data_IF_804404211809
#
_entry.id   IF_804404211809
#
_cell.length_a   1.000
_cell.length_b   1.000
_cell.length_c   1.000
_cell.angle_alpha   90.00
_cell.angle_beta   90.00
_cell.angle_gamma   90.00
#
_symmetry.space_group_name_H-M   'P 1'
#
loop_
_entity.id
_entity.type
_entity.pdbx_description
1 polymer ?
#
# COMPACT_ATOMS: atom_id res chain seq x y z
N UNK A 1 56.58 -58.13 11.47
CA UNK A 1 55.10 -56.77 11.14
C UNK A 1 54.15 -57.34 12.74
N UNK A 2 54.28 -56.05 13.56
CA UNK A 2 52.88 -55.10 14.05
C UNK A 2 52.24 -55.28 14.76
N UNK A 3 53.01 -55.07 15.64
CA UNK A 3 51.38 -54.84 17.00
C UNK A 3 50.55 -55.93 17.50
N UNK A 4 51.24 -55.92 18.53
CA UNK A 4 50.11 -56.74 19.64
C UNK A 4 49.19 -55.64 20.61
N UNK A 5 48.10 -55.69 20.89
CA UNK A 5 47.66 -55.40 22.10
C UNK A 5 47.12 -53.53 22.49
N UNK A 6 45.81 -53.83 23.14
CA UNK A 6 45.12 -52.93 23.64
C UNK A 6 44.12 -53.50 24.13
N UNK A 7 44.46 -53.96 25.77
CA UNK A 7 44.39 -53.01 27.23
C UNK A 7 43.73 -52.98 27.58
N UNK A 8 43.08 -53.24 29.03
CA UNK A 8 42.43 -52.53 30.00
C UNK A 8 42.30 -51.15 29.98
N UNK A 9 40.83 -50.78 31.23
CA UNK A 9 41.11 -49.97 31.80
C UNK A 9 39.46 -49.51 32.07
N UNK A 10 38.82 -49.67 33.65
CA UNK A 10 38.67 -49.05 34.50
C UNK A 10 37.23 -47.97 34.29
N UNK A 11 36.67 -47.30 35.18
CA UNK A 11 36.09 -48.01 36.61
C UNK A 11 34.65 -47.73 36.93
N UNK A 12 34.22 -48.33 37.27
CA UNK A 12 32.96 -47.94 38.30
C UNK A 12 32.78 -46.34 38.90
N UNK A 13 31.64 -46.32 38.39
CA UNK A 13 30.92 -45.19 39.63
C UNK A 13 29.05 -45.27 39.52
N UNK A 14 28.40 -46.05 40.02
CA UNK A 14 27.59 -45.90 41.39
C UNK A 14 26.71 -44.57 41.09
N UNK A 15 25.23 -44.92 41.20
CA UNK A 15 24.10 -44.07 41.40
C UNK A 15 22.89 -43.33 40.28
N UNK A 16 22.21 -44.39 40.71
CA UNK A 16 20.82 -43.68 40.63
C UNK A 16 20.42 -42.16 41.16
N UNK A 17 19.70 -41.46 39.70
CA UNK A 17 18.92 -40.68 40.25
C UNK A 17 17.58 -40.19 39.00
N UNK A 18 16.29 -41.12 39.01
CA UNK A 18 15.23 -40.45 38.16
C UNK A 18 14.50 -38.99 38.41
N UNK A 19 14.84 -38.19 37.85
CA UNK A 19 14.06 -36.83 38.09
C UNK A 19 13.46 -36.63 36.84
N UNK A 20 12.07 -37.17 36.99
CA UNK A 20 10.63 -36.35 35.68
C UNK A 20 10.46 -34.79 35.98
N UNK A 21 11.36 -34.56 34.89
CA UNK A 21 10.94 -32.91 34.37
C UNK A 21 9.75 -32.94 33.76
N UNK A 22 8.61 -33.01 33.55
CA UNK A 22 7.46 -32.63 32.74
C UNK A 22 7.83 -30.69 32.34
N UNK A 23 7.90 -30.61 31.48
CA UNK A 23 7.99 -29.09 30.90
C UNK A 23 7.15 -28.51 29.98
N UNK A 24 5.75 -28.52 30.10
CA UNK A 24 5.30 -28.45 28.85
C UNK A 24 5.44 -27.03 28.06
N UNK A 25 6.02 -27.16 26.87
CA UNK A 25 6.36 -26.02 26.21
C UNK A 25 4.91 -25.82 25.12
N UNK A 26 4.24 -24.70 25.95
CA UNK A 26 3.01 -23.93 25.54
C UNK A 26 3.75 -23.70 23.96
N UNK A 27 2.19 -23.97 23.09
CA UNK A 27 2.64 -23.26 21.60
C UNK A 27 2.59 -21.59 21.32
N UNK A 28 3.21 -20.91 20.82
CA UNK A 28 3.13 -19.67 21.14
C UNK A 28 2.46 -19.36 19.78
N UNK A 29 1.15 -19.71 19.59
CA UNK A 29 0.28 -19.01 18.54
C UNK A 29 0.39 -17.46 18.57
N UNK A 30 1.11 -17.12 17.35
CA UNK A 30 1.59 -15.58 16.85
C UNK A 30 0.27 -15.21 16.40
N UNK A 31 -1.09 -14.77 17.28
CA UNK A 31 -1.73 -14.13 16.39
C UNK A 31 -1.74 -12.62 16.44
N UNK A 32 -1.31 -12.71 14.75
CA UNK A 32 -1.05 -11.81 14.19
C UNK A 32 -2.32 -10.39 14.24
N UNK A 33 -2.05 -9.38 15.32
CA UNK A 33 -2.87 -8.46 15.13
C UNK A 33 -2.83 -7.46 14.10
N UNK A 34 -4.11 -8.16 12.67
CA UNK A 34 -4.57 -7.53 11.59
C UNK A 34 -4.67 -5.98 12.29
N UNK A 35 -4.10 -4.58 12.16
CA UNK A 35 -4.10 -3.86 12.32
C UNK A 35 -5.06 -3.22 11.12
N UNK A 36 -6.48 -3.30 11.67
CA UNK A 36 -7.34 -2.72 10.80
C UNK A 36 -6.82 -1.62 10.12
N UNK A 37 -6.28 -0.64 8.84
CA UNK A 37 -5.95 1.00 8.91
C UNK A 37 -7.53 1.40 9.28
N UNK A 38 -7.15 2.25 10.22
CA UNK A 38 -8.75 3.39 10.35
C UNK A 38 -8.47 4.04 9.21
N UNK A 39 -9.53 4.26 8.59
CA UNK A 39 -10.45 4.35 7.34
C UNK A 39 -10.23 6.09 7.90
N UNK A 40 -9.71 6.63 6.89
CA UNK A 40 -9.52 8.12 6.93
C UNK A 40 -11.20 8.79 7.10
N UNK A 41 -11.30 9.93 7.54
CA UNK A 41 -12.60 10.59 7.80
C UNK A 41 -13.50 10.13 6.47
N UNK A 42 -15.02 9.85 7.26
CA UNK A 42 -16.34 9.73 5.64
C UNK A 42 -15.78 11.15 4.78
N UNK A 43 -15.38 10.10 3.69
CA UNK A 43 -14.85 11.29 2.34
C UNK A 43 -16.31 11.78 1.62
N UNK A 44 -16.28 12.64 1.00
CA UNK A 44 -17.71 13.24 -0.08
C UNK A 44 -17.48 12.53 -0.95
N UNK A 45 -18.35 12.01 -1.61
CA UNK A 45 -18.61 10.67 -2.95
C UNK A 45 -19.11 11.95 -3.88
N UNK A 46 -18.62 11.85 -5.40
CA UNK A 46 -19.44 12.59 -6.31
C UNK A 46 -19.35 11.74 -7.50
N UNK A 47 -20.54 11.78 -8.56
CA UNK A 47 -20.21 10.72 -9.37
C UNK A 47 -19.97 11.58 -10.68
N UNK A 48 -19.01 10.42 -11.78
CA UNK A 48 -18.05 11.18 -12.72
C UNK A 48 -19.07 12.07 -13.47
N UNK A 49 -19.98 11.71 -13.59
CA UNK A 49 -21.29 12.86 -14.53
C UNK A 49 -21.58 14.42 -14.03
N UNK A 50 -21.50 13.93 -13.06
CA UNK A 50 -21.64 15.54 -11.87
C UNK A 50 -20.60 16.66 -12.06
N UNK A 51 -19.16 15.89 -12.26
CA UNK A 51 -18.11 16.73 -12.29
C UNK A 51 -17.69 17.25 -14.21
N UNK A 52 -17.17 18.50 -14.12
CA UNK A 52 -16.83 19.02 -15.03
C UNK A 52 -16.68 18.25 -15.83
N UNK A 53 -16.74 18.97 -17.37
CA UNK A 53 -16.24 18.06 -18.40
C UNK A 53 -15.17 17.91 -18.61
N UNK A 54 -14.24 18.59 -17.95
CA UNK A 54 -12.99 18.35 -18.52
C UNK A 54 -12.32 17.41 -17.36
N UNK A 55 -12.82 17.28 -16.28
CA UNK A 55 -12.65 16.21 -15.44
C UNK A 55 -12.40 14.57 -16.09
N UNK A 56 -14.51 14.54 -16.54
CA UNK A 56 -14.94 13.57 -16.95
C UNK A 56 -13.89 12.90 -18.56
N UNK A 57 -13.46 13.96 -19.31
CA UNK A 57 -12.08 14.03 -20.46
C UNK A 57 -10.88 13.52 -19.96
N UNK A 58 -10.27 14.03 -18.68
CA UNK A 58 -9.42 13.59 -17.92
C UNK A 58 -9.04 11.80 -17.35
N UNK A 59 -10.70 11.38 -16.78
CA UNK A 59 -10.66 9.91 -16.68
C UNK A 59 -10.92 9.27 -17.82
N UNK A 60 -11.43 9.58 -19.13
CA UNK A 60 -10.96 9.03 -20.07
C UNK A 60 -10.10 8.78 -20.60
N UNK A 61 -8.71 9.68 -20.27
CA UNK A 61 -7.44 9.68 -20.89
C UNK A 61 -6.41 8.73 -20.20
N UNK A 62 -7.05 8.45 -18.78
CA UNK A 62 -5.84 7.98 -17.51
C UNK A 62 -6.49 6.25 -18.09
N UNK A 63 -7.87 5.82 -18.16
CA UNK A 63 -8.40 4.84 -18.67
C UNK A 63 -7.85 4.25 -20.31
N UNK A 64 -7.73 4.99 -20.72
CA UNK A 64 -6.50 4.98 -22.52
C UNK A 64 -5.05 4.95 -22.23
N UNK A 65 -4.59 5.55 -21.06
CA UNK A 65 -3.00 5.39 -21.16
C UNK A 65 -2.23 6.86 -21.90
N UNK A 66 -3.45 7.92 -21.77
CA UNK A 66 -3.47 9.09 -22.70
C UNK A 66 -3.47 9.32 -24.08
N UNK A 67 -2.77 10.00 -25.11
CA UNK A 67 -1.95 10.90 -24.67
C UNK A 67 -2.47 11.73 -23.37
N UNK A 68 -1.21 12.33 -22.58
CA UNK A 68 -1.44 13.04 -21.96
C UNK A 68 -1.20 14.99 -22.21
N UNK A 69 -1.96 15.95 -21.72
CA UNK A 69 -1.86 17.29 -22.45
C UNK A 69 -0.36 18.02 -21.92
N UNK A 70 -0.40 17.33 -20.29
CA UNK A 70 0.87 18.11 -19.36
C UNK A 70 1.95 17.30 -19.16
N UNK A 71 3.30 17.19 -18.82
CA UNK A 71 4.49 16.53 -18.88
C UNK A 71 4.23 16.03 -17.13
N UNK A 72 3.57 16.62 -16.33
CA UNK A 72 3.25 16.08 -14.99
C UNK A 72 2.06 15.30 -14.82
N UNK A 73 1.31 15.31 -16.06
CA UNK A 73 0.12 13.94 -15.91
C UNK A 73 1.12 12.71 -16.01
N UNK A 74 0.33 11.84 -14.77
CA UNK A 74 0.89 10.39 -14.33
C UNK A 74 1.89 10.45 -13.84
N UNK A 75 2.89 11.12 -13.25
CA UNK A 75 3.59 11.60 -12.33
C UNK A 75 2.94 10.61 -10.76
N UNK A 76 4.38 10.36 -10.06
CA UNK A 76 3.41 9.45 -8.56
C UNK A 76 2.73 11.14 -8.08
N UNK A 77 1.89 10.44 -7.13
CA UNK A 77 1.38 11.66 -6.04
C UNK A 77 1.73 11.43 -4.51
N UNK A 78 2.43 11.25 -3.91
CA UNK A 78 3.02 11.51 -2.65
C UNK A 78 1.85 11.22 -1.39
N UNK A 79 0.96 11.92 -1.62
CA UNK A 79 -0.40 12.08 -0.20
C UNK A 79 0.69 12.28 0.91
N UNK A 80 1.28 13.08 0.99
CA UNK A 80 1.94 13.48 2.03
C UNK A 80 1.34 13.86 3.13
N UNK A 81 0.08 14.73 3.02
CA UNK A 81 -0.62 15.27 4.63
C UNK A 81 -1.70 14.06 4.60
N UNK A 82 -1.85 13.25 3.76
CA UNK A 82 -2.65 11.68 4.17
C UNK A 82 -4.08 11.61 3.88
N UNK A 83 -4.44 12.86 3.14
CA UNK A 83 -6.02 12.95 2.79
C UNK A 83 -6.52 12.08 1.75
N UNK A 84 -5.80 11.11 1.31
CA UNK A 84 -5.98 9.74 0.81
C UNK A 84 -5.77 8.58 1.70
N UNK A 85 -6.49 7.50 1.58
CA UNK A 85 -6.10 6.43 2.57
C UNK A 85 -4.52 5.93 2.07
N UNK A 86 -3.71 5.34 3.00
CA UNK A 86 -2.35 5.07 3.39
C UNK A 86 -2.46 4.23 1.99
N UNK A 87 -1.61 3.98 1.33
CA UNK A 87 -0.96 2.77 0.62
C UNK A 87 0.83 3.05 0.53
N UNK A 88 1.65 2.15 -0.18
CA UNK A 88 2.73 2.11 -0.16
C UNK A 88 3.02 3.50 -1.30
N UNK A 89 4.05 3.66 -1.51
CA UNK A 89 4.84 4.73 -2.07
C UNK A 89 4.60 4.43 -3.91
N UNK A 90 4.15 5.27 -5.17
CA UNK A 90 3.96 4.86 -5.80
C UNK A 90 2.79 4.11 -6.75
N UNK A 91 1.56 4.18 -5.59
CA UNK A 91 0.07 3.51 -5.26
C UNK A 91 -0.51 4.77 -6.18
N UNK A 92 -0.46 6.15 -5.81
CA UNK A 92 -1.19 6.97 -6.25
C UNK A 92 -0.57 8.13 -7.56
N UNK A 93 -0.90 8.36 -8.40
CA UNK A 93 -0.71 9.01 -9.73
C UNK A 93 -1.41 10.43 -9.82
N UNK A 94 -1.14 11.75 -10.61
CA UNK A 94 -1.91 12.51 -10.71
C UNK A 94 -2.20 13.14 -12.08
N UNK A 95 -3.10 13.54 -12.30
CA UNK A 95 -3.79 14.07 -13.23
C UNK A 95 -4.43 15.46 -13.73
N UNK A 96 -3.79 16.26 -14.58
CA UNK A 96 -4.40 17.75 -14.72
C UNK A 96 -5.43 17.75 -15.35
N UNK A 97 -7.04 18.41 -14.36
CA UNK A 97 -8.20 18.44 -15.32
C UNK A 97 -7.91 19.98 -15.71
N UNK A 98 -7.95 20.32 -16.59
CA UNK A 98 -8.01 21.77 -17.64
C UNK A 98 -8.90 22.72 -17.08
N UNK A 99 -8.41 23.86 -16.61
CA UNK A 99 -9.61 24.79 -16.00
C UNK A 99 -9.95 25.41 -17.35
N UNK A 100 -10.87 25.48 -18.03
CA UNK A 100 -11.08 26.66 -18.91
C UNK A 100 -11.15 27.97 -18.69
N UNK A 101 -9.79 28.91 -19.82
CA UNK A 101 -9.19 29.79 -19.47
C UNK A 101 -7.97 30.11 -18.88
N UNK A 102 -7.74 28.89 -18.08
CA UNK A 102 -6.17 28.91 -17.44
C UNK A 102 -5.43 29.38 -18.80
N UNK A 103 -4.04 29.52 -18.66
CA UNK A 103 -2.82 30.61 -18.94
C UNK A 103 -1.86 28.82 -18.64
N UNK A 104 -2.12 28.10 -17.14
CA UNK A 104 -1.37 27.39 -16.30
C UNK A 104 -2.56 26.10 -16.18
N UNK A 105 -1.66 24.90 -15.54
CA UNK A 105 -2.66 23.88 -15.02
C UNK A 105 -3.69 24.22 -14.09
N UNK A 106 -3.88 24.91 -13.62
CA UNK A 106 -4.76 25.42 -12.70
C UNK A 106 -4.55 24.63 -11.66
N UNK A 107 -5.87 24.68 -10.85
CA UNK A 107 -5.45 23.88 -9.38
C UNK A 107 -6.55 22.61 -9.89
N UNK A 108 -7.31 22.06 -10.54
CA UNK A 108 -8.24 20.98 -10.65
C UNK A 108 -7.24 19.33 -11.21
N UNK A 109 -7.56 18.83 -10.24
CA UNK A 109 -6.70 16.86 -10.36
C UNK A 109 -7.20 16.24 -10.11
N UNK A 110 -7.16 15.28 -10.75
CA UNK A 110 -7.61 13.80 -10.26
C UNK A 110 -6.36 13.25 -10.06
N UNK A 111 -6.81 12.37 -8.91
CA UNK A 111 -5.51 11.64 -8.16
C UNK A 111 -6.39 10.15 -8.40
N UNK A 112 -5.39 9.25 -9.46
CA UNK A 112 -5.77 7.64 -9.29
C UNK A 112 -5.01 6.61 -8.62
N UNK A 113 -5.41 6.09 -7.48
CA UNK A 113 -5.13 5.03 -6.86
C UNK A 113 -5.03 3.74 -7.45
N UNK A 114 -4.02 2.55 -7.88
CA UNK A 114 -3.99 1.23 -8.37
C UNK A 114 -2.83 1.05 -8.38
N UNK A 115 -2.41 -0.42 -8.54
CA UNK A 115 -1.13 -1.18 -9.28
C UNK A 115 -0.95 -0.90 -10.81
N UNK A 116 -2.44 -0.71 -11.54
CA UNK A 116 -2.04 -0.21 -12.87
C UNK A 116 -3.17 0.95 -13.65
N UNK A 117 -1.83 1.91 -13.82
CA UNK A 117 -2.25 3.10 -13.91
C UNK A 117 -3.92 3.09 -15.29
N UNK A 118 -3.55 2.43 -16.03
CA UNK A 118 -4.93 2.55 -17.04
C UNK A 118 -6.21 1.76 -16.47
N UNK A 119 -6.08 1.38 -15.23
CA UNK A 119 -7.23 0.14 -14.51
C UNK A 119 -6.98 0.55 -12.62
N UNK A 120 -7.34 2.00 -12.78
CA UNK A 120 -7.19 2.46 -11.17
C UNK A 120 -8.03 2.08 -10.65
N UNK A 121 -7.68 1.54 -9.23
CA UNK A 121 -9.08 0.84 -8.27
C UNK A 121 -10.09 1.46 -7.52
N UNK A 122 -9.52 2.88 -7.59
CA UNK A 122 -10.08 4.60 -7.20
C UNK A 122 -9.81 5.76 -7.74
N UNK A 123 -10.52 6.74 -7.80
CA UNK A 123 -9.90 7.72 -8.15
C UNK A 123 -11.04 9.33 -7.74
N UNK A 124 -10.15 10.19 -7.28
CA UNK A 124 -10.14 11.40 -5.96
C UNK A 124 -10.33 12.29 -7.16
N UNK A 125 -10.99 13.24 -7.03
CA UNK A 125 -11.48 15.04 -7.71
C UNK A 125 -10.58 16.23 -6.21
N UNK A 126 -9.71 16.95 -6.98
CA UNK A 126 -9.64 18.15 -6.13
C UNK A 126 -9.89 19.33 -7.21
N UNK A 127 -10.24 20.41 -6.36
CA UNK A 127 -10.84 21.61 -7.30
C UNK A 127 -9.82 22.87 -6.76
N UNK A 128 -8.84 22.23 -5.34
CA UNK A 128 -8.43 23.17 -4.79
C UNK A 128 -6.84 23.20 -3.87
N UNK A 129 -6.54 22.47 -5.12
CA UNK A 129 -4.62 22.37 -5.22
C UNK A 129 -4.22 20.75 -4.24
N UNK A 130 -5.11 20.10 -4.39
CA UNK A 130 -5.17 19.10 -2.89
C UNK A 130 -5.35 19.12 -1.79
N UNK A 131 -5.77 20.63 -1.00
CA UNK A 131 -6.60 21.01 0.07
C UNK A 131 -7.90 19.64 0.57
N UNK A 132 -8.51 19.38 -0.36
CA UNK A 132 -9.42 18.52 -0.24
C UNK A 132 -9.56 17.23 -1.30
N UNK A 133 -10.36 16.34 -1.13
CA UNK A 133 -10.50 14.99 -1.85
C UNK A 133 -12.20 14.88 -1.97
N UNK A 134 -12.99 14.49 -3.36
CA UNK A 134 -14.12 14.00 -3.32
C UNK A 134 -13.69 12.29 -3.56
N UNK A 135 -14.44 11.05 -3.48
CA UNK A 135 -14.05 9.97 -4.23
C UNK A 135 -14.91 10.02 -5.47
N UNK A 136 -14.80 9.71 -6.75
CA UNK A 136 -15.63 9.34 -7.93
C UNK A 136 -16.20 8.25 -7.71
N UNK A 137 -17.37 8.09 -7.54
CA UNK A 137 -18.10 7.03 -8.19
C UNK A 137 -18.55 7.00 -9.59
N UNK A 138 -18.41 5.51 -10.17
CA UNK A 138 -18.32 5.40 -11.71
C UNK A 138 -19.74 5.35 -11.86
#
# INVERSE_FOLDING_TARGET
MVFTGRSHRGSAWRLVAVALLAAASVGATSIGFVTQAKDSAPRAVVSLSSLPVEAQTAQRLIHAGGPFPYSKDGIVFGNRERLLPRHPRGYYREYTVQTPGSRDRGARRIVCGGQQATAPEACYYTDDHYASFRLIAQ
#
